data_IF_415642718813
#
_entry.id   IF_415642718813
#
_cell.length_a   1.000
_cell.length_b   1.000
_cell.length_c   1.000
_cell.angle_alpha   90.00
_cell.angle_beta   90.00
_cell.angle_gamma   90.00
#
_symmetry.space_group_name_H-M   'P 1'
#
loop_
_entity.id
_entity.type
_entity.pdbx_description
1 polymer ?
#
# COMPACT_ATOMS: atom_id res chain seq x y z
N UNK A 1 -20.07 2.47 3.75
CA UNK A 1 -19.86 2.30 5.36
C UNK A 1 -18.34 2.69 5.13
N UNK A 2 -17.85 3.51 5.57
CA UNK A 2 -17.00 4.12 6.08
C UNK A 2 -16.13 3.04 6.95
N UNK A 3 -14.94 2.27 6.98
CA UNK A 3 -14.66 1.59 8.12
C UNK A 3 -13.62 2.92 9.07
N UNK A 4 -14.09 3.07 10.27
CA UNK A 4 -13.86 3.99 11.36
C UNK A 4 -12.37 3.36 12.00
N UNK A 5 -11.26 3.36 10.85
CA UNK A 5 -10.13 2.47 11.51
C UNK A 5 -8.94 4.05 11.95
N UNK A 6 -9.40 4.73 12.41
CA UNK A 6 -9.11 6.28 13.20
C UNK A 6 -7.94 5.71 14.24
N UNK A 7 -6.93 6.61 14.83
CA UNK A 7 -6.43 6.91 16.22
C UNK A 7 -5.14 5.99 16.43
N UNK A 8 -4.72 4.80 15.83
CA UNK A 8 -3.55 3.91 16.16
C UNK A 8 -2.54 3.34 14.77
N UNK A 9 -3.57 3.86 13.91
CA UNK A 9 -2.51 3.39 12.54
C UNK A 9 -2.00 4.17 11.64
N UNK A 10 -1.79 5.68 12.07
CA UNK A 10 -1.05 6.69 11.20
C UNK A 10 0.10 6.19 10.76
N UNK A 11 1.00 5.59 11.47
CA UNK A 11 2.73 4.99 10.71
C UNK A 11 2.40 3.63 10.36
N UNK A 12 1.02 2.95 10.74
CA UNK A 12 0.81 1.79 10.52
C UNK A 12 0.62 1.52 8.53
N UNK A 13 -0.62 2.45 8.29
CA UNK A 13 -1.20 2.59 7.58
C UNK A 13 -0.39 2.97 6.05
N UNK A 14 0.35 3.51 6.08
CA UNK A 14 1.94 3.67 5.12
C UNK A 14 1.72 2.22 4.78
N UNK A 15 2.47 1.52 5.76
CA UNK A 15 3.08 -0.09 5.57
C UNK A 15 1.56 -0.72 4.88
N UNK A 16 0.72 -0.97 5.76
CA UNK A 16 -0.06 -1.61 5.31
C UNK A 16 -0.90 -1.30 3.66
N UNK A 17 -0.70 -0.11 3.28
CA UNK A 17 -1.10 0.64 2.14
C UNK A 17 0.08 -0.04 0.89
N UNK A 18 1.46 -0.16 1.68
CA UNK A 18 2.33 -0.10 0.62
C UNK A 18 2.08 -2.14 0.56
N UNK A 19 1.91 -3.15 1.52
CA UNK A 19 1.73 -4.11 1.43
C UNK A 19 0.22 -4.75 0.65
N UNK A 20 -0.32 -4.08 0.66
CA UNK A 20 -1.97 -3.93 -0.30
C UNK A 20 -1.46 -3.77 -2.14
N UNK A 21 -0.38 -2.54 -1.81
CA UNK A 21 0.10 -1.83 -3.42
C UNK A 21 0.91 -3.03 -3.80
N UNK A 22 1.67 -3.66 -3.29
CA UNK A 22 2.86 -4.75 -3.55
C UNK A 22 1.92 -6.08 -4.23
N UNK A 23 1.17 -6.22 -3.85
CA UNK A 23 0.42 -7.55 -3.91
C UNK A 23 -0.35 -7.21 -5.14
N UNK A 24 -1.00 -5.97 -5.80
CA UNK A 24 -1.38 -5.08 -6.17
C UNK A 24 -1.28 -5.54 -8.05
N UNK A 25 -1.54 -5.81 -9.26
CA UNK A 25 -1.18 -5.70 -10.37
C UNK A 25 -1.27 -4.45 -11.02
N UNK A 26 -1.37 -3.45 -10.04
CA UNK A 26 -1.23 -2.09 -10.54
C UNK A 26 0.62 -1.96 -11.23
N UNK A 27 0.62 -1.68 -12.08
CA UNK A 27 2.10 -1.57 -12.24
C UNK A 27 3.33 0.09 -12.65
N UNK A 28 4.51 0.24 -12.33
CA UNK A 28 5.24 1.60 -12.17
C UNK A 28 4.83 1.93 -13.57
N UNK A 29 4.77 1.13 -14.82
CA UNK A 29 4.81 1.60 -16.44
C UNK A 29 3.63 2.47 -16.47
N UNK A 30 2.46 2.14 -15.61
CA UNK A 30 1.09 2.49 -16.17
C UNK A 30 1.09 3.86 -15.40
N UNK A 31 2.13 4.13 -14.76
CA UNK A 31 1.55 6.04 -14.26
C UNK A 31 0.45 6.18 -13.45
N UNK A 32 0.05 5.30 -12.52
CA UNK A 32 -1.03 5.17 -12.08
C UNK A 32 -1.62 6.47 -11.24
N UNK A 33 -2.37 7.37 -11.34
CA UNK A 33 -3.17 8.28 -10.67
C UNK A 33 -3.63 8.21 -9.05
N UNK A 34 -3.26 8.80 -8.60
CA UNK A 34 -3.49 8.84 -6.78
C UNK A 34 -4.74 7.79 -6.65
N UNK A 35 -5.68 8.17 -7.59
CA UNK A 35 -7.04 7.73 -6.88
C UNK A 35 -7.02 6.31 -7.91
N UNK A 36 -6.48 5.80 -8.48
CA UNK A 36 -6.23 4.83 -9.11
C UNK A 36 -5.70 3.40 -8.44
N UNK A 37 -4.60 4.38 -7.16
CA UNK A 37 -3.77 3.87 -6.77
C UNK A 37 -4.72 3.72 -4.85
N UNK A 38 -5.76 4.36 -4.51
CA UNK A 38 -6.61 4.66 -3.56
C UNK A 38 -7.53 3.47 -3.25
N UNK A 39 -7.95 3.47 -4.90
CA UNK A 39 -9.59 2.36 -5.43
C UNK A 39 -8.52 1.22 -5.16
N UNK A 40 -7.24 0.57 -5.95
CA UNK A 40 -6.14 -0.12 -6.28
C UNK A 40 -6.20 -1.04 -4.52
N UNK A 41 -5.40 -0.41 -3.82
CA UNK A 41 -5.22 -0.47 -2.14
C UNK A 41 -6.35 -0.81 -1.96
N UNK A 42 -7.66 -0.20 -1.58
CA UNK A 42 -9.03 -0.55 -0.78
C UNK A 42 -9.23 -1.65 -1.44
N UNK A 43 -8.93 -1.80 -2.54
CA UNK A 43 -9.99 -3.13 -3.47
C UNK A 43 -9.09 -4.84 -2.48
N UNK A 44 -7.44 -4.50 -2.59
CA UNK A 44 -6.83 -5.45 -2.18
C UNK A 44 -7.35 -5.95 -0.35
N UNK A 45 -7.35 -5.27 -0.33
CA UNK A 45 -7.81 -5.06 1.54
C UNK A 45 -9.21 -5.87 1.87
N UNK A 46 -10.17 -5.07 1.11
CA UNK A 46 -11.22 -5.30 1.44
C UNK A 46 -11.26 -6.69 0.72
N UNK A 47 -11.31 -6.78 -0.40
CA UNK A 47 -10.77 -8.60 -0.85
C UNK A 47 -10.21 -9.91 -0.34
N UNK A 48 -9.06 -8.91 0.42
CA UNK A 48 -8.26 -9.93 0.82
C UNK A 48 -7.95 -10.12 1.97
N UNK A 49 -8.18 -8.34 2.77
CA UNK A 49 -7.40 -8.15 3.92
C UNK A 49 -5.95 -8.21 4.44
N UNK A 50 -5.52 -7.47 5.40
CA UNK A 50 -4.45 -6.65 5.56
C UNK A 50 -3.09 -8.43 5.56
N UNK A 51 -3.51 -8.97 6.56
CA UNK A 51 -2.41 -10.28 6.79
C UNK A 51 -2.52 -11.37 5.46
N UNK A 52 -3.35 -11.26 4.29
CA UNK A 52 -3.17 -12.43 3.46
C UNK A 52 -2.20 -11.35 2.60
N UNK A 53 -2.55 -9.61 2.62
CA UNK A 53 -1.61 -8.96 1.81
C UNK A 53 -0.14 -9.30 2.54
N UNK A 54 0.11 -9.07 3.61
CA UNK A 54 1.37 -9.19 4.29
C UNK A 54 1.96 -11.47 3.98
N UNK A 55 1.27 -11.82 4.20
CA UNK A 55 1.54 -12.99 3.71
C UNK A 55 2.31 -13.50 2.41
N UNK A 56 1.28 -12.57 1.07
CA UNK A 56 1.83 -12.61 -0.20
C UNK A 56 3.10 -12.08 -0.25
N UNK A 57 3.27 -10.90 0.60
CA UNK A 57 4.20 -10.07 0.30
C UNK A 57 5.54 -10.87 0.99
N UNK A 58 5.44 -11.42 1.90
CA UNK A 58 6.48 -12.47 2.47
C UNK A 58 7.10 -13.36 1.43
N UNK A 59 6.02 -14.32 0.81
CA UNK A 59 5.97 -15.36 -0.09
C UNK A 59 7.03 -14.70 -1.15
N UNK A 60 6.77 -13.81 -1.49
CA UNK A 60 7.47 -13.11 -3.18
C UNK A 60 8.89 -13.06 -2.32
N UNK A 61 8.77 -12.49 -1.09
CA UNK A 61 10.39 -12.20 -0.79
C UNK A 61 11.54 -12.99 -0.90
N UNK A 62 10.49 -14.36 -0.30
CA UNK A 62 11.13 -15.78 -0.31
C UNK A 62 11.96 -16.51 -1.13
N UNK A 63 10.52 -16.58 -2.36
CA UNK A 63 10.90 -16.80 -3.90
C UNK A 63 11.62 -16.34 -4.67
N UNK A 64 11.09 -14.58 -5.00
CA UNK A 64 11.92 -14.05 -5.82
C UNK A 64 12.31 -12.72 -5.19
N UNK A 65 13.37 -13.00 -4.21
CA UNK A 65 14.00 -11.28 -3.51
C UNK A 65 14.17 -10.08 -4.28
N UNK A 66 14.86 -10.76 -5.47
CA UNK A 66 15.39 -9.76 -6.71
C UNK A 66 13.92 -8.90 -7.55
N UNK A 67 12.90 -9.58 -7.41
CA UNK A 67 11.77 -9.05 -8.06
C UNK A 67 11.13 -8.21 -7.01
N UNK A 68 10.99 -8.99 -5.54
CA UNK A 68 10.14 -8.26 -5.09
C UNK A 68 10.61 -6.83 -4.30
N UNK A 69 12.20 -6.68 -3.92
CA UNK A 69 12.76 -5.35 -3.60
C UNK A 69 12.48 -4.65 -4.32
N UNK A 70 12.63 -4.29 -5.79
CA UNK A 70 12.45 -3.19 -6.33
C UNK A 70 10.85 -2.89 -6.41
N UNK A 71 9.69 -3.90 -6.27
CA UNK A 71 8.88 -3.66 -6.25
C UNK A 71 8.03 -3.40 -4.89
N UNK A 72 8.66 -3.33 -3.70
CA UNK A 72 8.20 -2.88 -2.62
C UNK A 72 8.74 -1.22 -2.27
N UNK A 73 10.24 -0.99 -3.15
CA UNK A 73 10.41 0.47 -3.08
C UNK A 73 9.58 1.28 -3.74
N UNK A 74 9.13 1.21 -4.85
CA UNK A 74 8.23 1.37 -5.78
C UNK A 74 6.80 1.72 -4.80
N UNK A 75 6.23 0.46 -4.28
CA UNK A 75 5.27 0.53 -3.72
C UNK A 75 5.05 1.54 -2.29
N UNK A 76 5.75 1.67 -1.59
CA UNK A 76 6.53 2.31 -0.82
C UNK A 76 6.16 4.08 -0.82
N UNK A 77 7.03 4.20 -2.15
CA UNK A 77 7.56 5.63 -2.81
C UNK A 77 5.87 6.38 -3.27
N UNK A 78 4.89 5.08 -3.96
CA UNK A 78 3.62 5.66 -4.79
C UNK A 78 2.90 5.76 -3.19
N UNK A 79 2.71 4.85 -2.24
CA UNK A 79 2.63 5.31 -1.62
C UNK A 79 2.48 6.78 -0.52
N UNK A 80 3.58 6.92 -0.39
CA UNK A 80 3.86 8.23 0.56
C UNK A 80 3.41 9.22 -0.23
N UNK A 81 3.66 9.05 -2.33
CA UNK A 81 2.76 10.30 -2.71
C UNK A 81 1.27 10.27 -2.74
N UNK A 82 0.66 9.31 -2.28
CA UNK A 82 -1.00 9.60 -3.10
C UNK A 82 -1.51 9.31 -1.33
N UNK A 83 -1.05 8.91 -0.42
CA UNK A 83 -1.67 9.54 1.07
C UNK A 83 -1.02 10.31 1.80
N UNK A 84 -0.24 11.54 1.39
CA UNK A 84 -0.26 12.75 2.87
C UNK A 84 -0.84 12.45 3.71
N UNK A 85 0.36 12.67 4.81
CA UNK A 85 0.56 12.59 5.94
C UNK A 85 -0.39 14.12 6.37
N UNK A 86 -1.43 14.04 7.06
CA UNK A 86 -2.23 15.59 7.30
C UNK A 86 -1.10 16.07 8.24
N UNK A 87 -0.65 17.05 7.80
CA UNK A 87 0.39 18.23 8.15
C UNK A 87 -0.27 19.28 8.69
N UNK A 88 -0.41 18.91 10.42
CA UNK A 88 -0.95 19.56 11.20
C UNK A 88 -0.30 21.14 10.83
N UNK A 89 -1.12 21.93 10.31
CA UNK A 89 -0.51 23.42 9.85
C UNK A 89 -1.37 23.71 11.59
N UNK A 90 -0.41 24.27 12.23
CA UNK A 90 -0.34 24.75 13.80
C UNK A 90 -0.08 26.97 12.62
N UNK A 91 -1.40 27.61 12.54
CA UNK A 91 -0.95 28.77 12.61
C UNK A 91 -0.61 30.04 14.01
#
# INVERSE_FOLDING_TARGET
MACRLSSVYETRGSNLHAEALFVCDLQPSQRPAPEQVRRAVAAMLCRYGPRWCAARMAQEFGEHPETAVPRMVWAVQTVRQCYPVATHVQG
#
